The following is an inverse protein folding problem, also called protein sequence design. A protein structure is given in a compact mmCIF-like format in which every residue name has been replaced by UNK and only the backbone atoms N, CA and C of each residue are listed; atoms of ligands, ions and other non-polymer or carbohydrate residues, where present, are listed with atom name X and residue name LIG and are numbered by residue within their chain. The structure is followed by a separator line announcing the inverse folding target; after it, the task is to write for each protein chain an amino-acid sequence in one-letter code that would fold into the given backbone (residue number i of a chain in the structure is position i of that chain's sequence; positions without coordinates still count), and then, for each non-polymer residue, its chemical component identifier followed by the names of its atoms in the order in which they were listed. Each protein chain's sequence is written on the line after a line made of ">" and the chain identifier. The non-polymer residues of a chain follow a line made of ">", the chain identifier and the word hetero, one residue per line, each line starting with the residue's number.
data_IF_830016197482
#
_entry.id   IF_830016197482
#
_cell.length_a   1.000
_cell.length_b   1.000
_cell.length_c   1.000
_cell.angle_alpha   90.00
_cell.angle_beta   90.00
_cell.angle_gamma   90.00
#
_symmetry.space_group_name_H-M   'P 1'
#
loop_
_entity.id
_entity.type
_entity.pdbx_description
1 polymer ?
#
# COMPACT_ATOMS: atom_id res chain seq x y z
N UNK A 1 12.80 11.88 9.20
CA UNK A 1 11.52 11.50 8.81
C UNK A 1 11.70 11.91 7.18
N UNK A 2 11.06 11.25 6.35
CA UNK A 2 10.88 11.89 4.46
C UNK A 2 9.22 12.83 4.63
N UNK A 3 9.32 13.84 4.63
CA UNK A 3 7.79 14.36 4.08
C UNK A 3 7.69 13.68 2.76
N UNK A 4 6.24 12.90 2.50
CA UNK A 4 5.64 12.28 1.02
C UNK A 4 4.22 13.21 0.82
N UNK A 5 4.22 14.19 0.44
CA UNK A 5 3.25 14.88 0.08
C UNK A 5 2.66 14.74 -1.52
N UNK A 6 1.41 13.83 -1.86
CA UNK A 6 0.58 14.56 -2.87
C UNK A 6 0.99 15.71 -3.38
N UNK A 7 1.17 15.98 -4.73
CA UNK A 7 1.59 15.05 -5.69
C UNK A 7 2.66 13.65 -5.58
N UNK A 8 2.26 12.43 -5.85
CA UNK A 8 3.20 11.54 -5.76
C UNK A 8 3.84 10.96 -6.87
N UNK A 9 4.42 12.27 -7.44
CA UNK A 9 5.35 12.21 -9.29
C UNK A 9 6.34 11.05 -8.93
N UNK A 10 6.77 10.63 -9.44
CA UNK A 10 7.89 9.87 -10.10
C UNK A 10 9.01 10.28 -9.62
N UNK A 11 9.46 11.34 -9.85
CA UNK A 11 10.68 11.64 -9.42
C UNK A 11 11.21 11.82 -7.92
N UNK A 12 9.40 12.06 -7.02
CA UNK A 12 9.91 12.16 -5.82
C UNK A 12 10.13 10.50 -5.17
N UNK A 13 9.47 9.78 -5.64
CA UNK A 13 9.03 8.22 -5.25
C UNK A 13 10.33 7.56 -5.79
N UNK A 14 11.53 7.80 -6.83
CA UNK A 14 12.61 7.19 -7.13
C UNK A 14 13.79 7.81 -6.10
N UNK A 15 13.26 8.88 -5.65
CA UNK A 15 14.18 9.74 -4.52
C UNK A 15 14.51 9.15 -3.67
N UNK A 16 13.45 8.14 -3.46
CA UNK A 16 13.19 7.48 -1.94
C UNK A 16 14.51 5.87 -1.99
N UNK A 17 15.01 5.47 -1.22
CA UNK A 17 15.91 4.20 -0.88
C UNK A 17 15.02 3.81 0.27
N UNK A 18 15.46 2.09 0.02
CA UNK A 18 15.33 1.08 0.94
C UNK A 18 15.77 1.27 2.90
N UNK A 19 15.33 1.70 3.91
CA UNK A 19 15.40 1.84 4.77
C UNK A 19 14.71 3.40 5.14
N UNK A 20 14.41 4.46 3.86
CA UNK A 20 13.76 5.70 4.53
C UNK A 20 12.53 5.84 5.03
N UNK A 21 12.60 6.22 6.06
CA UNK A 21 11.06 6.60 6.90
C UNK A 21 10.09 7.62 6.26
N UNK A 22 9.34 7.50 6.19
CA UNK A 22 8.55 8.84 5.40
C UNK A 22 7.46 8.60 6.36
N UNK A 23 6.91 10.12 6.09
CA UNK A 23 5.09 10.54 6.74
C UNK A 23 4.36 11.02 5.33
N UNK A 24 3.53 10.02 5.01
CA UNK A 24 2.46 10.15 3.86
C UNK A 24 1.46 10.74 3.85
N UNK A 25 1.19 11.82 3.22
CA UNK A 25 0.04 12.99 3.14
C UNK A 25 -0.68 13.18 2.05
N UNK A 26 -2.07 13.04 2.08
CA UNK A 26 -2.40 12.88 0.56
C UNK A 26 -3.39 11.81 0.66
N UNK A 27 -4.19 11.86 -0.70
CA UNK A 27 -5.39 10.79 -1.12
C UNK A 27 -4.79 9.07 -1.10
N UNK A 28 -5.46 8.26 -0.39
CA UNK A 28 -4.66 7.17 -0.92
C UNK A 28 -5.87 6.07 -1.10
N UNK A 29 -5.66 4.78 -1.73
CA UNK A 29 -6.76 4.12 -2.03
C UNK A 29 -6.78 2.66 -1.39
N UNK A 30 -7.72 2.25 -0.79
CA UNK A 30 -7.31 0.84 -0.09
C UNK A 30 -7.69 -0.20 -1.08
N UNK A 31 -7.07 -1.47 -1.52
CA UNK A 31 -7.05 -2.29 -2.17
C UNK A 31 -6.54 -3.57 -1.81
N UNK A 32 -7.13 -4.69 -1.65
CA UNK A 32 -6.74 -6.22 -1.04
C UNK A 32 -6.88 -7.15 -2.18
N UNK A 33 -7.35 -8.74 -1.89
CA UNK A 33 -7.33 -9.79 -2.68
C UNK A 33 -8.25 -9.75 -3.57
N UNK A 34 -10.04 -9.12 -3.50
CA UNK A 34 -10.73 -9.17 -4.17
C UNK A 34 -10.65 -8.07 -5.27
N UNK A 35 -9.57 -6.77 -4.71
CA UNK A 35 -9.94 -5.59 -5.82
C UNK A 35 -8.88 -6.10 -7.01
N UNK A 36 -7.47 -6.64 -6.20
CA UNK A 36 -6.22 -7.22 -7.48
C UNK A 36 -6.58 -8.14 -8.06
N UNK A 37 -7.76 -9.38 -7.67
CA UNK A 37 -7.96 -10.30 -8.57
C UNK A 37 -9.17 -9.76 -9.56
N UNK A 38 -9.94 -8.97 -9.22
CA UNK A 38 -10.57 -8.27 -10.27
C UNK A 38 -10.46 -7.38 -10.94
N UNK A 39 -9.34 -6.75 -10.92
CA UNK A 39 -8.74 -5.76 -11.74
C UNK A 39 -7.85 -6.82 -12.85
N UNK A 40 -6.90 -7.34 -12.35
CA UNK A 40 -6.70 -8.71 -12.91
C UNK A 40 -7.12 -9.36 -13.97
N UNK A 41 -8.29 -9.79 -13.63
CA UNK A 41 -9.40 -10.52 -14.37
C UNK A 41 -10.19 -9.95 -15.67
N UNK A 42 -9.80 -8.24 -15.60
CA UNK A 42 -10.12 -7.47 -16.93
C UNK A 42 -11.23 -6.55 -16.17
N UNK A 43 -11.74 -6.59 -14.83
CA UNK A 43 -12.95 -5.77 -14.06
C UNK A 43 -11.60 -3.75 -14.37
N UNK A 44 -12.72 -3.52 -14.17
CA UNK A 44 -12.23 -1.96 -14.47
C UNK A 44 -12.62 -1.00 -13.28
N UNK A 45 -12.04 0.44 -13.23
CA UNK A 45 -11.86 0.76 -12.00
C UNK A 45 -13.20 1.42 -11.74
N UNK A 46 -14.06 1.69 -11.08
CA UNK A 46 -15.18 2.70 -10.74
C UNK A 46 -14.63 4.05 -11.72
N UNK A 47 -16.10 4.48 -12.07
CA UNK A 47 -16.26 5.99 -12.42
C UNK A 47 -15.64 7.13 -11.20
N UNK A 48 -14.66 7.67 -11.12
CA UNK A 48 -13.98 9.04 -10.61
C UNK A 48 -12.53 7.96 -9.78
N UNK A 49 -12.15 7.02 -9.75
CA UNK A 49 -11.21 6.40 -9.35
C UNK A 49 -10.18 6.31 -10.43
N UNK A 50 -9.03 7.28 -9.77
CA UNK A 50 -7.73 7.06 -10.49
C UNK A 50 -6.49 6.57 -9.66
N UNK A 51 -6.05 5.89 -9.96
CA UNK A 51 -4.63 5.12 -8.99
C UNK A 51 -2.91 5.84 -9.86
N UNK A 52 -3.48 6.18 -10.72
CA UNK A 52 -2.49 6.81 -11.33
C UNK A 52 -1.55 7.66 -10.57
N UNK A 53 -0.38 7.58 -10.80
CA UNK A 53 0.47 8.75 -9.64
C UNK A 53 0.25 8.95 -8.08
N UNK A 54 -0.26 7.35 -7.57
CA UNK A 54 -1.39 7.12 -6.20
C UNK A 54 -0.80 5.68 -5.08
N UNK A 55 -1.34 5.85 -4.58
CA UNK A 55 -0.89 4.99 -3.39
C UNK A 55 -2.05 3.39 -3.19
N UNK A 56 -1.46 2.61 -2.91
CA UNK A 56 -2.45 1.47 -3.02
C UNK A 56 -2.48 0.92 -1.41
N UNK A 57 -3.09 0.90 -0.56
CA UNK A 57 -2.37 0.53 0.86
C UNK A 57 -3.67 -0.73 0.64
N UNK A 58 -3.12 -1.75 1.26
CA UNK A 58 -3.36 -3.37 1.32
C UNK A 58 -4.05 -3.56 3.15
N UNK A 59 -5.05 -2.71 3.08
CA UNK A 59 -5.89 -2.62 4.25
C UNK A 59 -7.52 -3.04 3.64
N UNK A 60 -7.76 -3.81 5.17
CA UNK A 60 -9.11 -3.76 5.44
C UNK A 60 -9.25 -2.92 6.43
N UNK A 61 -10.04 -1.81 6.10
CA UNK A 61 -10.20 -1.03 7.27
C UNK A 61 -11.25 -1.34 7.74
N UNK A 62 -11.86 -0.85 9.25
CA UNK A 62 -13.09 -1.22 10.03
C UNK A 62 -13.43 0.36 9.94
N UNK A 63 -14.59 0.85 9.11
CA UNK A 63 -15.10 1.98 9.45
C UNK A 63 -16.70 1.83 9.58
N UNK A 64 -17.01 2.78 10.22
CA UNK A 64 -18.25 3.33 11.02
C UNK A 64 -18.87 4.13 10.66
N UNK A 65 -20.47 4.34 10.56
CA UNK A 65 -21.14 5.79 10.54
C UNK A 65 -20.92 6.49 11.83
N UNK A 66 -20.75 7.77 12.20
CA UNK A 66 -20.89 8.47 13.28
C UNK A 66 -22.24 8.80 13.37
N UNK A 67 -22.89 9.50 14.07
CA UNK A 67 -23.73 10.14 14.78
C UNK A 67 -24.61 10.87 13.30
N UNK A 68 -23.80 11.93 12.73
CA UNK A 68 -24.20 12.72 11.64
C UNK A 68 -24.17 11.71 10.39
N UNK A 69 -23.99 10.39 10.37
CA UNK A 69 -24.00 9.72 8.84
C UNK A 69 -22.94 9.01 8.22
N UNK A 70 -21.51 10.21 8.65
CA UNK A 70 -20.12 10.35 7.94
C UNK A 70 -19.14 8.94 8.40
N UNK A 71 -18.29 8.43 7.18
CA UNK A 71 -17.65 7.49 7.45
C UNK A 71 -16.52 8.08 8.24
N UNK A 72 -16.25 7.34 9.51
CA UNK A 72 -14.98 7.14 10.21
C UNK A 72 -14.24 6.12 9.93
N UNK A 73 -13.17 6.07 9.86
CA UNK A 73 -11.99 4.81 10.19
C UNK A 73 -11.89 4.86 11.88
N UNK A 74 -12.24 3.38 12.51
CA UNK A 74 -11.82 3.03 13.27
C UNK A 74 -10.25 2.19 13.47
N UNK A 75 -10.38 1.49 12.43
CA UNK A 75 -8.64 0.65 12.40
C UNK A 75 -8.55 0.70 11.12
N UNK A 76 -7.19 0.61 10.94
CA UNK A 76 -6.85 0.60 9.03
C UNK A 76 -5.30 0.40 8.85
N UNK A 77 -5.33 -0.99 9.91
CA UNK A 77 -3.90 -1.92 9.68
C UNK A 77 -3.93 -2.47 8.70
N UNK A 78 -2.22 -2.12 7.84
CA UNK A 78 -2.02 -3.15 7.23
C UNK A 78 -2.25 -5.12 7.15
N UNK A 79 -2.61 -5.21 5.65
CA UNK A 79 -2.40 -6.92 5.77
C UNK A 79 -1.61 -7.35 5.07
N UNK A 80 -1.02 -8.36 4.91
CA UNK A 80 -0.17 -9.11 4.78
C UNK A 80 -0.08 -9.14 2.87
N UNK A 81 1.24 -8.33 2.35
CA UNK A 81 0.92 -8.08 0.84
C UNK A 81 1.17 -9.21 0.12
N UNK A 82 2.01 -10.14 0.78
CA UNK A 82 2.25 -11.55 -0.28
C UNK A 82 1.35 -12.06 -0.87
N UNK A 83 0.11 -12.05 -0.23
CA UNK A 83 -0.93 -12.18 -0.96
C UNK A 83 -1.60 -11.53 -2.04
N UNK A 84 -1.43 -10.70 -2.59
CA UNK A 84 -0.78 -9.84 -3.63
C UNK A 84 -0.50 -10.01 -4.94
N UNK A 85 0.93 -10.38 -4.34
CA UNK A 85 1.83 -11.15 -5.37
C UNK A 85 1.35 -11.73 -6.70
N UNK A 86 0.54 -12.29 -6.83
CA UNK A 86 0.75 -12.49 -7.88
C UNK A 86 -0.23 -11.48 -9.14
N UNK A 87 -0.24 -11.02 -8.34
CA UNK A 87 -1.55 -9.77 -9.18
C UNK A 87 -0.60 -7.98 -9.12
N UNK A 88 0.06 -7.91 -8.05
CA UNK A 88 0.49 -6.63 -7.98
C UNK A 88 1.45 -5.94 -9.03
N UNK A 89 2.44 -6.87 -9.77
CA UNK A 89 3.40 -6.27 -10.65
C UNK A 89 2.26 -5.57 -11.83
N UNK A 90 1.46 -6.40 -12.59
CA UNK A 90 0.55 -5.81 -13.55
C UNK A 90 0.11 -5.08 -13.32
N UNK A 91 -0.30 -4.60 -11.92
CA UNK A 91 -1.47 -3.45 -11.48
C UNK A 91 -1.07 -2.36 -11.39
N UNK A 92 0.36 -2.46 -11.10
CA UNK A 92 1.26 -1.25 -11.15
C UNK A 92 1.63 -0.73 -12.65
N UNK A 93 2.02 -1.33 -13.48
CA UNK A 93 2.05 -1.16 -14.67
C UNK A 93 0.79 -0.75 -15.54
N UNK A 94 -0.26 -1.35 -15.26
CA UNK A 94 -1.51 -0.78 -15.65
C UNK A 94 -2.27 0.32 -15.17
N UNK A 95 -2.26 0.57 -13.98
CA UNK A 95 -2.70 1.58 -13.29
C UNK A 95 -1.56 2.96 -12.71
N UNK A 96 -0.44 2.61 -13.33
CA UNK A 96 0.72 3.47 -12.75
C UNK A 96 0.65 3.40 -11.37
N UNK A 97 0.81 3.00 -10.59
CA UNK A 97 1.25 3.02 -9.00
C UNK A 97 2.22 3.22 -8.83
N UNK A 98 2.03 4.29 -7.69
CA UNK A 98 3.54 5.10 -6.85
C UNK A 98 4.13 4.00 -5.96
N UNK A 99 3.16 3.81 -5.08
CA UNK A 99 3.03 3.40 -3.63
C UNK A 99 2.46 1.95 -3.72
N UNK A 100 3.07 1.30 -3.16
CA UNK A 100 1.68 0.31 -2.18
C UNK A 100 2.23 -0.08 -0.79
N UNK A 101 1.49 0.61 0.22
CA UNK A 101 1.54 0.24 1.71
C UNK A 101 0.89 -1.19 2.10
N UNK A 102 1.60 -2.03 2.86
CA UNK A 102 1.12 -2.85 3.56
C UNK A 102 2.29 -3.69 4.39
N UNK A 103 2.15 -4.90 5.09
CA UNK A 103 3.20 -5.68 5.63
C UNK A 103 4.17 -6.67 5.28
N UNK A 104 4.85 -7.32 5.43
CA UNK A 104 5.49 -8.41 4.91
C UNK A 104 6.27 -8.07 4.05
N UNK A 105 6.21 -7.26 3.38
CA UNK A 105 6.77 -7.14 1.77
C UNK A 105 6.38 -8.12 0.54
N UNK A 106 6.92 -8.27 -0.16
CA UNK A 106 6.30 -8.81 -1.07
C UNK A 106 7.53 -9.27 -2.24
N UNK A 107 7.31 -9.94 -3.68
CA UNK A 107 8.04 -11.15 -4.35
C UNK A 107 8.91 -10.30 -4.98
N UNK A 108 9.48 -11.02 -5.90
CA UNK A 108 10.70 -10.29 -7.38
C UNK A 108 9.89 -10.04 -8.01
N UNK A 109 8.44 -10.18 -8.68
CA UNK A 109 8.12 -9.64 -10.07
C UNK A 109 7.34 -8.09 -9.53
N UNK A 110 7.04 -8.29 -7.98
CA UNK A 110 6.04 -6.69 -7.56
C UNK A 110 7.49 -5.70 -7.52
N UNK A 111 8.77 -6.54 -7.11
CA UNK A 111 10.39 -5.35 -7.02
C UNK A 111 10.18 -4.97 -8.17
N UNK A 112 10.35 -5.80 -9.15
CA UNK A 112 10.75 -5.82 -10.70
C UNK A 112 10.11 -4.74 -11.16
N UNK A 113 8.51 -4.79 -10.88
CA UNK A 113 7.94 -3.56 -11.26
C UNK A 113 8.21 -2.34 -10.75
N UNK A 114 8.80 -2.62 -9.59
CA UNK A 114 8.86 -1.00 -8.77
C UNK A 114 9.99 -0.07 -9.36
N UNK A 115 10.71 -0.88 -10.16
CA UNK A 115 12.09 -0.69 -10.74
C UNK A 115 11.70 0.02 -11.73
N UNK A 116 10.99 -0.88 -12.53
CA UNK A 116 10.80 -0.47 -13.83
C UNK A 116 10.05 0.66 -14.06
N UNK A 117 8.39 0.50 -13.64
CA UNK A 117 8.23 1.72 -13.21
C UNK A 117 7.93 2.84 -12.38
N UNK A 118 8.52 2.99 -11.71
CA UNK A 118 9.02 4.13 -10.19
C UNK A 118 7.99 3.84 -9.44
N UNK A 119 7.93 2.32 -8.43
CA UNK A 119 7.24 2.43 -7.76
C UNK A 119 7.70 2.21 -6.07
N UNK A 120 7.33 1.88 -4.92
CA UNK A 120 8.40 1.87 -3.73
C UNK A 120 7.11 0.78 -2.66
N UNK A 121 7.53 0.15 -2.27
CA UNK A 121 6.84 -0.55 -1.39
C UNK A 121 6.84 0.11 -0.37
N UNK A 122 6.14 0.44 1.05
CA UNK A 122 6.28 0.98 1.61
C UNK A 122 5.63 -0.07 2.96
N UNK A 123 5.87 -0.45 3.76
CA UNK A 123 5.68 -0.99 4.74
C UNK A 123 5.45 -0.51 6.23
N UNK A 124 3.92 -0.58 6.41
CA UNK A 124 3.32 0.03 7.83
C UNK A 124 3.45 -0.80 8.88
N UNK A 125 3.30 -0.28 10.27
CA UNK A 125 3.85 -1.19 11.04
C UNK A 125 2.24 -2.22 11.46
N UNK A 126 2.20 -3.16 11.41
CA UNK A 126 1.14 -4.04 11.97
C UNK A 126 1.07 -3.74 13.47
N UNK A 127 0.17 -4.18 13.81
CA UNK A 127 -0.37 -4.57 14.81
C UNK A 127 -1.01 -3.00 15.68
N UNK A 128 -0.55 -1.68 14.78
CA UNK A 128 -0.69 -0.52 15.47
C UNK A 128 -2.11 0.32 14.67
N UNK A 129 -2.95 -0.62 14.77
CA UNK A 129 -4.57 -0.39 13.52
C UNK A 129 -5.25 1.01 14.00
N UNK A 130 -5.29 1.43 15.18
CA UNK A 130 -6.09 2.29 15.96
C UNK A 130 -5.00 3.30 15.81
N UNK A 131 -3.88 3.68 15.99
CA UNK A 131 -2.82 4.70 15.58
C UNK A 131 -2.95 5.12 14.33
N UNK A 132 -2.74 4.52 13.75
CA UNK A 132 -2.43 4.21 11.56
C UNK A 132 -4.29 4.88 11.19
N UNK A 133 -5.29 4.54 11.81
CA UNK A 133 -6.74 5.16 11.71
C UNK A 133 -6.53 6.64 12.24
N UNK A 134 -5.74 7.09 13.26
CA UNK A 134 -5.92 8.36 13.44
C UNK A 134 -5.21 9.22 12.48
N UNK A 135 -4.51 8.67 11.93
CA UNK A 135 -3.64 9.24 10.65
C UNK A 135 -4.76 9.95 9.39
N UNK A 136 -5.85 8.74 9.28
CA UNK A 136 -7.06 8.99 8.55
C UNK A 136 -8.04 9.90 8.43
N UNK A 137 -7.71 11.26 8.34
CA UNK A 137 -8.74 12.54 8.72
C UNK A 137 -9.44 12.61 7.84
N UNK A 138 -10.09 12.28 6.72
CA UNK A 138 -11.43 12.16 5.89
C UNK A 138 -11.63 10.66 4.77
N UNK A 139 -12.74 9.90 5.10
CA UNK A 139 -13.09 8.93 4.28
C UNK A 139 -13.87 9.89 3.06
N UNK A 140 -13.35 9.93 2.03
CA UNK A 140 -13.84 11.04 0.85
C UNK A 140 -14.82 10.38 0.16
N UNK A 141 -14.71 8.44 -0.23
CA UNK A 141 -16.04 7.69 -0.89
C UNK A 141 -15.42 6.69 -0.32
N UNK A 142 -16.23 5.51 -0.96
CA UNK A 142 -16.44 4.12 -1.02
C UNK A 142 -16.81 3.48 -2.26
N UNK A 143 -16.18 2.72 -2.79
CA UNK A 143 -16.24 2.23 -4.11
C UNK A 143 -16.38 0.40 -4.05
N UNK A 144 -17.37 -0.03 -4.78
CA UNK A 144 -17.63 -1.90 -4.63
C UNK A 144 -18.06 -2.00 -3.33
N UNK A 145 -18.57 -0.99 -2.64
CA UNK A 145 -18.77 -1.51 -1.08
C UNK A 145 -19.85 -2.67 -1.06
N UNK A 146 -20.98 -2.90 -2.32
CA UNK A 146 -21.91 -3.62 -2.36
C UNK A 146 -21.63 -5.07 -2.85
N UNK A 147 -20.12 -4.74 -3.78
CA UNK A 147 -19.68 -5.88 -4.31
C UNK A 147 -18.84 -6.97 -3.64
N UNK A 148 -17.99 -6.02 -2.80
CA UNK A 148 -17.18 -7.18 -2.34
C UNK A 148 -17.19 -6.87 -0.64
N UNK A 149 -17.97 -6.16 0.11
CA UNK A 149 -18.11 -5.75 0.93
C UNK A 149 -17.03 -5.03 1.92
N UNK A 150 -17.19 -4.07 3.00
CA UNK A 150 -16.61 -3.32 3.99
C UNK A 150 -15.28 -3.18 3.51
N UNK A 151 -14.62 -4.36 4.22
CA UNK A 151 -13.13 -4.71 4.19
C UNK A 151 -12.72 -4.86 2.52
N UNK A 152 -12.86 -5.04 1.79
CA UNK A 152 -12.54 -5.61 0.44
C UNK A 152 -12.86 -4.22 -0.53
N UNK A 153 -13.92 -3.65 -0.15
CA UNK A 153 -13.94 -2.13 -1.21
C UNK A 153 -12.77 -1.41 -1.25
N UNK A 154 -12.79 -0.76 -2.41
CA UNK A 154 -11.87 0.77 -2.14
C UNK A 154 -12.35 1.33 -1.31
N UNK A 155 -11.62 1.77 -0.79
CA UNK A 155 -11.79 2.95 0.16
C UNK A 155 -11.16 4.17 -0.12
N UNK A 156 -11.19 5.22 -0.59
CA UNK A 156 -10.69 6.77 -0.74
C UNK A 156 -10.20 7.48 0.62
N UNK A 157 -9.27 7.47 1.03
CA UNK A 157 -8.64 7.79 2.05
C UNK A 157 -7.94 9.29 2.08
N UNK A 158 -7.81 10.25 3.25
CA UNK A 158 -7.63 11.28 3.07
C UNK A 158 -6.55 10.93 4.33
N UNK A 159 -5.20 10.55 4.36
CA UNK A 159 -4.60 10.96 5.41
C UNK A 159 -3.58 11.73 5.63
N UNK A 160 -3.11 12.10 6.41
CA UNK A 160 -2.51 12.66 7.10
C UNK A 160 -0.96 12.19 8.05
N UNK A 161 0.50 12.77 7.67
CA UNK A 161 1.03 11.70 8.54
C UNK A 161 1.43 10.89 8.82
N UNK A 162 0.59 9.99 7.78
CA UNK A 162 1.08 8.28 7.96
C UNK A 162 2.40 7.35 8.08
N UNK A 163 2.82 7.01 8.90
CA UNK A 163 4.24 6.58 8.67
C UNK A 163 4.17 5.36 8.35
N UNK A 164 5.55 5.63 7.50
CA UNK A 164 5.86 4.21 6.82
C UNK A 164 7.46 3.95 6.76
N UNK A 165 7.95 2.72 6.27
CA UNK A 165 8.82 2.69 5.96
C UNK A 165 9.15 1.60 4.93
N UNK A 166 10.12 2.39 4.04
CA UNK A 166 10.28 2.23 2.42
C UNK A 166 11.33 0.66 2.88
N UNK A 167 10.78 -0.66 2.20
CA UNK A 167 10.71 -1.86 2.46
C UNK A 167 11.59 -2.34 1.14
N UNK A 168 11.37 -1.71 -0.20
CA UNK A 168 11.17 -2.26 -1.59
C UNK A 168 11.56 -1.04 -2.03
N UNK A 169 12.89 -0.63 -2.68
CA UNK A 169 12.81 0.90 -3.76
C UNK A 169 12.86 0.73 -5.17
N UNK A 170 12.85 2.19 -5.89
CA UNK A 170 12.71 1.70 -7.46
C UNK A 170 14.01 1.25 -8.24
N UNK A 171 15.01 1.08 -7.07
CA UNK A 171 16.39 1.02 -7.61
C UNK A 171 16.89 -0.77 -7.47
N UNK A 172 15.91 -1.32 -7.54
CA UNK A 172 16.12 -3.08 -7.24
C UNK A 172 16.17 -3.72 -5.60
N UNK A 173 16.21 -2.96 -4.99
CA UNK A 173 16.94 -3.36 -3.25
C UNK A 173 15.46 -3.75 -2.84
N UNK A 174 15.38 -4.62 -1.88
CA UNK A 174 14.62 -5.02 -1.27
C UNK A 174 15.35 -5.39 0.24
N UNK A 175 14.46 -5.23 1.51
CA UNK A 175 15.18 -5.33 2.54
C UNK A 175 14.82 -6.54 3.18
N UNK A 176 13.83 -7.03 2.82
CA UNK A 176 12.92 -8.41 2.99
C UNK A 176 14.28 -9.72 2.49
N UNK A 177 14.31 -9.33 1.18
CA UNK A 177 15.84 -10.17 0.77
C UNK A 177 17.08 -9.89 1.10
N UNK A 178 17.45 -9.04 1.45
CA UNK A 178 18.96 -8.57 2.01
C UNK A 178 18.63 -9.67 3.63
N UNK A 179 17.72 -9.50 4.77
CA UNK A 179 17.67 -9.41 5.97
C UNK A 179 17.48 -11.60 5.71
N UNK A 180 16.66 -11.77 5.07
CA UNK A 180 16.80 -13.83 4.63
C UNK A 180 17.92 -14.34 3.83
N UNK A 181 18.57 -13.17 3.40
CA UNK A 181 19.88 -13.84 2.55
C UNK A 181 20.74 -13.57 4.12
N UNK A 182 20.96 -12.34 4.83
CA UNK A 182 21.90 -12.79 5.92
C UNK A 182 21.63 -13.74 6.74
N UNK A 183 20.37 -14.29 6.94
CA UNK A 183 19.58 -15.12 8.36
C UNK A 183 19.76 -16.63 7.54
N UNK A 184 20.07 -16.51 6.57
CA UNK A 184 20.19 -18.35 5.52
C UNK A 184 21.98 -18.59 6.10
N UNK A 185 22.45 -17.41 5.82
CA UNK A 185 24.03 -17.20 6.25
C UNK A 185 24.37 -17.78 7.86
N UNK A 186 23.70 -17.23 8.94
CA UNK A 186 23.86 -17.39 9.79
C UNK A 186 23.07 -18.67 10.41
N UNK A 187 22.05 -19.30 9.82
CA UNK A 187 21.24 -20.27 10.19
C UNK A 187 22.18 -21.56 9.77
N UNK A 188 22.72 -21.44 8.71
CA UNK A 188 23.92 -22.74 7.76
C UNK A 188 24.91 -22.58 9.14
N UNK A 189 25.46 -21.33 9.82
CA UNK A 189 26.71 -22.07 11.11
C UNK A 189 25.78 -22.79 12.19
N UNK A 190 24.66 -23.34 12.24
CA UNK A 190 24.40 -23.48 13.70
C UNK A 190 23.90 -25.07 13.26
N UNK A 191 23.67 -25.38 11.68
CA UNK A 191 23.14 -26.60 11.61
C UNK A 191 24.83 -27.66 10.88
#
# INVERSE_FOLDING_TARGET
>A
MIDLSFPFTEEKIRALKVGDEVFISGVVFTGRDAVHKYLHEGGRLPPGVNLRDGILYHCGPVVLKDEQGNWKVTAAGPTTSTREEPYQAEIIKQFGIRGVIGKGGMGDKTLAACQEFGCVYFHAVGGAAQVLAECVKKVRNVYFLEKFGSPEAIWELEVEHFPAVVTMDSHGNSLHKEILAASQVELAKRL
#
